data_IF_697785480609
#
_entry.id   IF_697785480609
#
_cell.length_a   1.000
_cell.length_b   1.000
_cell.length_c   1.000
_cell.angle_alpha   90.00
_cell.angle_beta   90.00
_cell.angle_gamma   90.00
#
_symmetry.space_group_name_H-M   'P 1'
#
loop_
_entity.id
_entity.type
_entity.pdbx_description
1 polymer ?
#
# COMPACT_ATOMS: atom_id res chain seq x y z
N UNK A 1 -23.08 -11.53 10.90
CA UNK A 1 -22.01 -10.71 11.41
C UNK A 1 -22.01 -9.53 11.32
N UNK A 2 -23.09 -8.61 11.80
CA UNK A 2 -23.16 -7.18 11.76
C UNK A 2 -22.07 -6.56 12.14
N UNK A 3 -21.45 -5.44 11.37
CA UNK A 3 -20.39 -4.65 11.92
C UNK A 3 -21.01 -3.71 12.63
N UNK A 4 -19.80 -3.53 13.84
CA UNK A 4 -20.53 -2.47 14.66
C UNK A 4 -21.03 -1.08 14.16
N UNK A 5 -21.75 -0.92 14.57
CA UNK A 5 -22.32 0.53 13.57
C UNK A 5 -21.44 1.96 14.24
N UNK A 6 -21.40 1.60 15.19
CA UNK A 6 -20.47 2.47 16.27
C UNK A 6 -19.12 2.43 15.72
N UNK A 7 -18.62 1.58 14.95
CA UNK A 7 -16.98 1.53 14.35
C UNK A 7 -16.48 2.97 13.72
N UNK A 8 -17.50 3.96 13.21
CA UNK A 8 -17.34 5.34 12.79
C UNK A 8 -16.42 5.18 11.44
N UNK A 9 -16.82 3.89 10.63
CA UNK A 9 -15.71 3.58 9.19
C UNK A 9 -16.79 4.43 8.28
N UNK A 10 -16.58 5.66 7.56
CA UNK A 10 -16.93 5.87 6.66
C UNK A 10 -16.55 5.21 5.41
N UNK A 11 -17.43 4.24 4.98
CA UNK A 11 -17.65 3.13 4.16
C UNK A 11 -17.91 3.58 2.74
N UNK A 12 -17.53 4.99 2.41
CA UNK A 12 -17.66 5.74 1.15
C UNK A 12 -16.79 6.70 0.79
N UNK A 13 -15.85 6.78 1.84
CA UNK A 13 -15.06 7.59 1.50
C UNK A 13 -13.64 7.26 1.24
N UNK A 14 -12.83 7.65 0.45
CA UNK A 14 -11.39 7.35 0.40
C UNK A 14 -10.45 7.95 0.92
N UNK A 15 -9.93 6.63 1.50
CA UNK A 15 -8.47 7.20 2.51
C UNK A 15 -7.36 6.83 2.14
N UNK A 16 -7.51 6.51 1.12
CA UNK A 16 -6.15 6.46 0.23
C UNK A 16 -6.21 6.41 -1.09
N UNK A 17 -4.93 7.20 -1.52
CA UNK A 17 -5.15 7.82 -3.10
C UNK A 17 -3.77 7.37 -3.82
N UNK A 18 -3.52 6.89 -4.60
CA UNK A 18 -2.48 6.73 -5.78
C UNK A 18 -1.95 7.97 -6.91
N UNK A 19 -1.62 9.01 -6.39
CA UNK A 19 -1.55 10.17 -7.54
C UNK A 19 -0.28 10.20 -8.29
N UNK A 20 0.47 9.20 -8.40
CA UNK A 20 1.36 9.44 -9.84
C UNK A 20 1.92 7.47 -9.26
N UNK A 21 2.21 7.19 -10.81
CA UNK A 21 2.67 5.76 -11.10
C UNK A 21 4.11 6.31 -12.33
N UNK A 22 4.93 6.04 -11.61
CA UNK A 22 6.67 5.82 -12.62
C UNK A 22 6.76 4.71 -13.16
N UNK A 23 7.04 4.41 -14.60
CA UNK A 23 7.98 3.22 -14.35
C UNK A 23 9.19 3.18 -15.00
N UNK A 24 9.99 2.12 -14.45
CA UNK A 24 11.25 2.38 -14.41
C UNK A 24 11.22 1.55 -15.63
N UNK A 25 11.74 2.00 -16.63
CA UNK A 25 11.92 0.41 -17.90
C UNK A 25 13.40 0.34 -17.51
N UNK A 26 13.40 -1.10 -18.28
CA UNK A 26 14.77 -1.70 -18.35
C UNK A 26 15.91 -0.79 -18.66
N UNK A 27 17.23 -0.45 -18.62
CA UNK A 27 17.70 0.15 -19.20
C UNK A 27 17.61 1.23 -19.56
N UNK A 28 16.31 2.13 -19.40
CA UNK A 28 16.20 3.45 -19.52
C UNK A 28 16.68 3.90 -18.58
N UNK A 29 16.80 5.39 -19.08
CA UNK A 29 17.46 6.28 -17.82
C UNK A 29 16.56 7.03 -17.34
N UNK A 30 15.40 7.64 -17.58
CA UNK A 30 14.38 7.89 -17.05
C UNK A 30 13.33 7.38 -16.61
N UNK A 31 12.32 7.20 -15.58
CA UNK A 31 11.56 7.00 -15.56
C UNK A 31 10.03 7.71 -16.04
N UNK A 32 9.24 7.12 -16.31
CA UNK A 32 7.98 7.61 -17.57
C UNK A 32 6.44 7.54 -16.83
N UNK A 33 5.49 8.17 -16.93
CA UNK A 33 4.09 8.13 -16.18
C UNK A 33 3.40 7.34 -16.68
N UNK A 34 2.57 6.27 -15.94
CA UNK A 34 2.09 5.04 -16.94
C UNK A 34 0.54 5.26 -16.17
N UNK A 35 -0.18 4.93 -17.05
CA UNK A 35 -1.92 4.66 -16.59
C UNK A 35 -2.23 3.48 -15.93
N UNK A 36 -3.19 4.11 -15.28
CA UNK A 36 -3.97 3.15 -13.99
C UNK A 36 -4.82 3.73 -13.40
N UNK A 37 -5.63 2.47 -12.97
CA UNK A 37 -7.27 2.85 -12.78
C UNK A 37 -7.40 1.65 -11.30
N UNK A 38 -8.38 1.89 -10.39
CA UNK A 38 -9.13 0.95 -9.78
C UNK A 38 -10.17 0.31 -10.50
N UNK A 39 -10.10 -1.01 -9.90
CA UNK A 39 -11.54 -1.75 -10.50
C UNK A 39 -12.71 -0.94 -9.69
N UNK A 40 -13.69 -1.13 -10.80
CA UNK A 40 -14.97 -0.69 -10.19
C UNK A 40 -15.63 -1.81 -9.06
N UNK A 41 -15.50 -3.03 -9.03
CA UNK A 41 -15.97 -3.80 -8.27
C UNK A 41 -15.44 -3.95 -7.12
N UNK A 42 -13.76 -3.69 -7.05
CA UNK A 42 -12.85 -3.62 -6.22
C UNK A 42 -12.01 -2.80 -5.64
N UNK A 43 -12.34 -1.33 -5.42
CA UNK A 43 -11.55 -0.12 -4.99
C UNK A 43 -10.38 -0.58 -4.12
N UNK A 44 -10.13 -1.51 -3.73
CA UNK A 44 -8.44 -2.06 -3.40
C UNK A 44 -7.86 -2.28 -4.32
N UNK A 45 -8.28 -2.87 -6.13
CA UNK A 45 -7.20 -3.19 -6.79
C UNK A 45 -7.00 -2.42 -7.84
N UNK A 46 -5.64 -2.03 -7.82
CA UNK A 46 -5.03 -0.92 -8.60
C UNK A 46 -4.81 -1.84 -9.59
N UNK A 47 -4.99 -1.99 -10.54
CA UNK A 47 -4.42 -2.10 -12.07
C UNK A 47 -3.33 -1.13 -12.96
N UNK A 48 -2.29 -1.46 -13.30
CA UNK A 48 -1.41 -0.58 -13.86
C UNK A 48 -1.68 -1.51 -15.85
N UNK A 49 -1.46 -0.17 -16.49
CA UNK A 49 -1.06 -1.06 -17.82
C UNK A 49 -0.07 -0.55 -18.49
N UNK A 50 0.94 -1.78 -18.25
CA UNK A 50 2.25 -1.45 -19.00
C UNK A 50 2.27 -1.39 -19.99
N UNK A 51 2.83 -0.82 -20.82
CA UNK A 51 3.45 -0.44 -22.65
C UNK A 51 3.95 -1.43 -23.11
N UNK A 52 4.40 -2.52 -22.40
CA UNK A 52 4.75 -3.72 -23.23
C UNK A 52 4.92 -5.10 -22.44
N UNK A 53 5.11 -6.05 -22.91
CA UNK A 53 5.24 -7.80 -22.39
C UNK A 53 6.14 -7.69 -21.31
N UNK A 54 6.00 -7.65 -20.05
CA UNK A 54 7.12 -8.42 -19.25
C UNK A 54 7.53 -10.21 -19.06
N UNK A 55 8.58 -10.57 -19.63
CA UNK A 55 8.63 -11.71 -20.18
C UNK A 55 9.42 -12.72 -19.03
N UNK A 56 9.26 -13.79 -19.06
CA UNK A 56 9.84 -14.78 -17.69
C UNK A 56 11.27 -14.19 -17.42
N UNK A 57 11.43 -14.19 -16.10
CA UNK A 57 12.82 -13.51 -16.00
C UNK A 57 13.17 -12.13 -15.60
N UNK A 58 12.42 -11.78 -16.47
CA UNK A 58 12.38 -9.70 -16.28
C UNK A 58 11.35 -9.25 -15.19
N UNK A 59 12.44 -8.37 -14.82
CA UNK A 59 11.67 -7.44 -13.71
C UNK A 59 11.35 -6.03 -14.41
N UNK A 60 10.11 -5.45 -13.84
CA UNK A 60 9.77 -3.88 -13.79
C UNK A 60 10.05 -3.25 -12.08
N UNK A 61 10.22 -2.39 -12.35
CA UNK A 61 10.20 -1.36 -11.27
C UNK A 61 8.53 -0.60 -11.31
N UNK A 62 8.25 -0.30 -10.95
CA UNK A 62 6.77 1.21 -10.18
C UNK A 62 7.26 1.82 -9.37
N UNK A 63 7.51 3.15 -9.20
CA UNK A 63 7.24 4.11 -8.27
C UNK A 63 5.94 4.64 -8.07
N UNK A 64 5.63 4.83 -7.01
CA UNK A 64 4.09 5.05 -6.54
C UNK A 64 4.20 5.93 -5.68
N UNK A 65 3.72 7.22 -5.77
CA UNK A 65 3.36 8.30 -5.24
C UNK A 65 1.84 8.45 -4.54
N UNK A 66 1.30 8.37 -3.09
CA UNK A 66 0.36 8.79 -2.88
C UNK A 66 0.51 8.97 -1.03
N UNK A 67 -1.02 8.82 -0.95
CA UNK A 67 -1.34 9.54 0.51
C UNK A 67 -2.67 8.96 1.06
N UNK A 68 -2.45 8.77 2.21
CA UNK A 68 -3.31 7.64 3.32
C UNK A 68 -4.04 8.48 4.31
N UNK A 69 -5.16 9.05 4.95
CA UNK A 69 -5.67 9.54 5.48
C UNK A 69 -6.51 8.70 6.21
N UNK A 70 -5.68 8.36 7.90
CA UNK A 70 -6.39 7.89 8.93
C UNK A 70 -7.66 8.05 9.53
N UNK A 71 -8.55 7.53 9.78
CA UNK A 71 -9.73 7.86 10.24
C UNK A 71 -9.45 8.15 12.25
N UNK A 72 -9.77 8.58 12.83
CA UNK A 72 -9.96 8.98 14.45
C UNK A 72 -10.64 7.92 15.46
N UNK A 73 -9.91 6.62 14.68
CA UNK A 73 -10.46 5.64 15.66
C UNK A 73 -9.40 4.54 15.96
N UNK A 74 -9.84 3.95 17.26
CA UNK A 74 -8.97 2.77 17.74
C UNK A 74 -9.23 1.53 16.53
N UNK A 75 -8.03 1.07 16.19
CA UNK A 75 -8.26 -0.63 15.57
C UNK A 75 -6.73 -0.18 14.60
N UNK A 76 -7.12 -1.82 13.78
CA UNK A 76 -5.82 -1.81 12.99
C UNK A 76 -5.52 -0.97 11.98
N UNK A 77 -6.18 0.06 11.38
CA UNK A 77 -6.28 0.94 10.85
C UNK A 77 -6.85 2.33 11.57
N UNK A 78 -6.09 3.06 11.88
CA UNK A 78 -6.73 4.49 12.34
C UNK A 78 -5.85 5.31 13.28
N UNK A 79 -6.19 6.29 13.69
CA UNK A 79 -5.59 7.16 14.69
C UNK A 79 -6.15 7.48 16.04
N UNK A 80 -5.67 7.13 17.22
CA UNK A 80 -6.29 6.88 18.63
C UNK A 80 -5.31 7.25 19.93
N UNK A 81 -5.59 8.13 20.28
CA UNK A 81 -4.99 8.13 21.89
C UNK A 81 -3.20 8.49 21.79
N UNK A 82 -3.26 9.02 20.63
CA UNK A 82 -1.59 9.61 19.83
C UNK A 82 -0.96 8.63 19.11
N UNK A 83 -1.52 7.22 19.24
CA UNK A 83 -1.32 6.12 18.54
C UNK A 83 -1.73 6.49 16.71
N UNK A 84 -0.83 6.07 15.83
CA UNK A 84 -1.26 5.89 14.62
C UNK A 84 -1.45 3.95 14.05
N UNK A 85 -2.01 3.35 13.49
CA UNK A 85 -2.11 2.35 13.27
C UNK A 85 -2.17 1.91 11.70
N UNK A 86 -0.69 1.45 11.21
CA UNK A 86 -1.15 1.32 9.88
C UNK A 86 -0.96 -0.62 9.50
N UNK A 87 -2.02 -1.22 9.74
CA UNK A 87 -1.64 -2.65 9.18
C UNK A 87 -2.07 -2.75 7.91
N UNK A 88 -0.97 -3.50 7.08
CA UNK A 88 -1.46 -4.04 5.89
C UNK A 88 -1.63 -2.83 5.20
N UNK A 89 -0.70 -1.29 5.27
CA UNK A 89 -0.32 -0.03 4.54
C UNK A 89 0.30 -0.71 3.46
N UNK A 90 1.17 -1.30 3.13
CA UNK A 90 1.94 -1.79 1.98
C UNK A 90 1.73 -1.92 0.79
N UNK A 91 1.59 -1.60 -0.69
CA UNK A 91 0.78 -2.16 -1.88
C UNK A 91 2.01 -3.73 -1.65
N UNK A 92 0.92 -4.50 -2.32
CA UNK A 92 1.13 -5.87 -2.75
C UNK A 92 0.81 -6.22 -3.55
N UNK A 93 1.45 -7.38 -4.54
CA UNK A 93 1.25 -7.23 -5.93
C UNK A 93 0.24 -8.50 -5.22
N UNK A 94 -0.29 -8.88 -6.70
CA UNK A 94 -1.66 -9.53 -6.54
C UNK A 94 -1.07 -10.92 -7.37
N UNK A 95 -1.34 -12.03 -6.96
CA UNK A 95 -0.99 -13.46 -7.47
C UNK A 95 -1.57 -13.48 -8.91
N UNK A 96 -0.46 -14.46 -9.64
CA UNK A 96 -0.67 -14.51 -10.72
C UNK A 96 -0.21 -16.01 -11.54
N UNK A 97 -1.13 -16.53 -11.95
CA UNK A 97 -0.78 -17.78 -12.61
C UNK A 97 -1.07 -18.15 -13.88
N UNK A 98 -1.26 -19.06 -14.35
CA UNK A 98 -2.08 -19.97 -15.47
C UNK A 98 -3.23 -19.14 -15.81
N UNK A 99 -4.34 -19.25 -15.02
CA UNK A 99 -5.11 -18.28 -15.25
C UNK A 99 -5.18 -16.74 -15.46
N UNK A 100 -4.51 -16.50 -14.89
CA UNK A 100 -4.51 -14.71 -15.07
C UNK A 100 -4.01 -14.54 -13.75
N UNK A 101 -4.50 -13.13 -13.52
CA UNK A 101 -4.38 -12.16 -12.36
C UNK A 101 -5.46 -12.13 -10.99
N UNK A 102 -5.02 -13.11 -9.85
CA UNK A 102 -6.44 -13.10 -8.93
C UNK A 102 -6.14 -12.12 -7.85
N UNK A 103 -6.97 -11.11 -8.59
CA UNK A 103 -7.65 -9.30 -7.72
C UNK A 103 -7.79 -10.04 -6.83
N UNK A 104 -8.44 -10.47 -5.54
CA UNK A 104 -9.04 -11.02 -4.08
C UNK A 104 -10.03 -9.74 -3.74
N UNK A 105 -11.14 -9.30 -3.63
CA UNK A 105 -11.94 -8.49 -2.86
C UNK A 105 -11.15 -8.40 -1.48
N UNK A 106 -11.20 -7.55 -1.13
CA UNK A 106 -11.57 -6.96 0.78
C UNK A 106 -12.67 -7.74 1.12
N UNK A 107 -12.53 -8.91 1.57
CA UNK A 107 -14.23 -8.87 2.58
C UNK A 107 -13.95 -9.35 3.89
N UNK A 108 -14.70 -8.09 4.48
CA UNK A 108 -14.41 -7.65 6.23
C UNK A 108 -14.84 -8.96 6.79
N UNK A 109 -13.53 -9.05 7.58
CA UNK A 109 -13.25 -10.45 8.80
C UNK A 109 -12.72 -11.33 8.23
N UNK A 110 -12.67 -12.10 6.95
CA UNK A 110 -11.98 -12.68 5.84
C UNK A 110 -10.87 -12.73 5.91
N UNK A 111 -9.80 -11.64 5.71
CA UNK A 111 -9.33 -10.94 4.90
C UNK A 111 -8.44 -12.20 4.27
N UNK A 112 -8.87 -12.30 3.02
CA UNK A 112 -8.47 -13.55 1.74
C UNK A 112 -7.60 -12.90 1.54
N UNK A 113 -6.18 -12.58 1.72
CA UNK A 113 -5.13 -12.15 1.27
C UNK A 113 -4.48 -13.33 0.69
N UNK A 114 -4.82 -13.23 -0.72
CA UNK A 114 -3.74 -14.51 -1.78
C UNK A 114 -2.77 -13.67 -2.40
N UNK A 115 -1.26 -13.30 -1.68
CA UNK A 115 -0.81 -12.31 -2.33
C UNK A 115 0.60 -12.81 -2.47
N UNK A 116 1.70 -12.64 -2.94
CA UNK A 116 2.81 -13.26 -2.91
C UNK A 116 3.07 -12.33 -2.07
N UNK A 117 4.85 -13.47 -1.68
CA UNK A 117 5.44 -12.70 -0.21
C UNK A 117 6.25 -11.76 -1.37
N UNK A 118 6.68 -10.87 -0.90
CA UNK A 118 7.38 -9.93 -0.58
C UNK A 118 8.88 -9.28 0.01
N UNK A 119 10.00 -9.07 -0.52
CA UNK A 119 11.09 -8.48 0.26
C UNK A 119 10.35 -6.75 0.61
N UNK A 120 10.48 -6.34 1.66
CA UNK A 120 10.05 -4.75 1.81
C UNK A 120 11.44 -4.19 2.51
N UNK A 121 12.13 -3.36 2.19
CA UNK A 121 12.56 -2.19 2.57
C UNK A 121 11.94 -0.71 2.88
N UNK A 122 12.47 -0.17 3.40
CA UNK A 122 11.79 1.18 3.28
C UNK A 122 12.41 2.01 4.59
N UNK A 123 12.33 3.52 4.47
CA UNK A 123 12.73 4.33 5.26
C UNK A 123 11.29 5.40 5.97
N UNK A 124 11.07 5.18 7.16
CA UNK A 124 10.33 5.93 7.94
C UNK A 124 10.54 7.42 8.53
N UNK A 125 9.97 8.34 7.63
CA UNK A 125 10.30 9.52 9.04
C UNK A 125 9.25 9.75 9.34
N UNK A 126 9.45 10.45 10.82
CA UNK A 126 8.45 10.74 11.53
C UNK A 126 8.88 12.35 12.50
N UNK A 127 8.21 12.63 13.22
CA UNK A 127 8.59 13.63 13.81
C UNK A 127 9.07 13.14 15.23
N UNK A 128 10.28 14.08 15.85
CA UNK A 128 11.22 13.64 16.61
C UNK A 128 10.52 13.02 18.20
N UNK A 129 9.71 13.25 18.70
CA UNK A 129 8.64 13.39 19.61
C UNK A 129 7.96 12.03 19.26
N UNK A 130 7.92 10.99 18.20
CA UNK A 130 7.36 9.92 17.85
C UNK A 130 8.16 8.66 18.23
N UNK A 131 7.37 7.65 17.85
CA UNK A 131 8.22 6.00 18.70
C UNK A 131 7.31 5.65 17.02
N UNK A 132 8.41 4.87 16.46
CA UNK A 132 7.92 3.55 15.70
C UNK A 132 7.87 2.11 16.32
N UNK A 133 7.19 1.32 16.06
CA UNK A 133 6.87 0.10 16.46
C UNK A 133 6.49 -0.69 15.13
N UNK A 134 6.98 -1.36 14.70
CA UNK A 134 7.03 -2.00 13.48
C UNK A 134 7.62 -4.05 13.42
N UNK A 135 6.60 -4.41 12.14
CA UNK A 135 7.44 -6.05 12.26
C UNK A 135 9.04 -6.25 11.61
N UNK A 136 8.84 -5.21 11.21
CA UNK A 136 10.68 -5.25 10.07
C UNK A 136 11.43 -5.14 11.34
N UNK A 137 12.96 -5.06 11.22
CA UNK A 137 14.09 -4.77 11.93
C UNK A 137 14.61 -3.56 11.47
N UNK A 138 14.80 -2.73 12.43
CA UNK A 138 15.05 -1.24 12.10
C UNK A 138 16.95 -1.78 11.73
N UNK A 139 17.57 -1.23 10.84
CA UNK A 139 18.87 -0.71 10.99
C UNK A 139 19.58 0.29 11.00
N UNK A 140 18.71 1.18 11.30
CA UNK A 140 19.50 2.54 11.28
C UNK A 140 18.55 3.49 12.18
N UNK A 141 18.86 4.53 12.83
CA UNK A 141 17.94 5.70 13.60
C UNK A 141 19.04 6.72 13.29
N UNK A 142 18.63 8.10 12.60
CA UNK A 142 18.77 9.19 13.26
C UNK A 142 18.29 10.33 13.09
N UNK A 143 18.28 11.20 13.78
CA UNK A 143 17.48 12.41 14.51
C UNK A 143 17.97 13.77 13.45
N UNK A 144 17.18 13.74 12.85
CA UNK A 144 17.57 15.75 12.08
C UNK A 144 16.55 16.64 12.44
N UNK A 145 17.03 17.66 12.71
CA UNK A 145 16.30 18.85 13.28
C UNK A 145 14.94 19.01 13.07
N UNK A 146 14.35 18.14 14.40
CA UNK A 146 13.36 17.95 14.55
C UNK A 146 11.95 16.35 14.13
N UNK A 147 12.92 15.05 13.48
CA UNK A 147 12.42 14.07 12.62
C UNK A 147 13.60 13.42 12.94
N UNK A 148 12.84 12.18 13.08
CA UNK A 148 13.91 10.42 13.06
C UNK A 148 13.40 9.52 12.23
#
# INVERSE_FOLDING_TARGET
LRMNPRSGIDRKGRHGTVDRILLHKPGGKDPTPVAYSYRTENATTLRVDLPFRVEKGQSVTLELTGSVTLPPKQGRWGQWDGVSYFTNALPLVAYHDAEGWHDTPFVPWHQPFWNEAGVYTGTVTLPADHSLACSASVKSETVAQGTK
#
